data_IF_206865963358
#
_entry.id   IF_206865963358
#
_cell.length_a   1.000
_cell.length_b   1.000
_cell.length_c   1.000
_cell.angle_alpha   90.00
_cell.angle_beta   90.00
_cell.angle_gamma   90.00
#
_symmetry.space_group_name_H-M   'P 1'
#
loop_
_entity.id
_entity.type
_entity.pdbx_description
1 polymer ?
#
# COMPACT_ATOMS: atom_id res chain seq x y z
N UNK A 1 23.00 -2.92 -13.30
CA UNK A 1 23.00 -1.78 -12.24
C UNK A 1 21.54 -2.09 -11.74
N UNK A 2 21.38 -2.40 -9.92
CA UNK A 2 20.22 -2.91 -9.74
C UNK A 2 18.87 -2.59 -9.75
N UNK A 3 18.45 -3.70 -10.68
CA UNK A 3 16.88 -3.58 -11.00
C UNK A 3 15.73 -3.71 -9.64
N UNK A 4 15.31 -2.66 -9.05
CA UNK A 4 14.47 -3.04 -8.07
C UNK A 4 13.66 -4.19 -8.24
N UNK A 5 13.48 -5.20 -7.78
CA UNK A 5 12.97 -6.74 -8.04
C UNK A 5 11.53 -6.77 -6.95
N UNK A 6 11.12 -5.41 -7.20
CA UNK A 6 9.57 -5.30 -6.47
C UNK A 6 8.35 -5.58 -7.84
N UNK A 7 7.81 -6.81 -7.98
CA UNK A 7 6.81 -6.87 -8.75
C UNK A 7 5.74 -5.86 -8.81
N UNK A 8 5.89 -5.22 -9.95
CA UNK A 8 4.84 -4.20 -10.84
C UNK A 8 3.48 -4.76 -10.59
N UNK A 9 3.01 -4.68 -9.20
CA UNK A 9 1.34 -5.09 -9.23
C UNK A 9 0.32 -3.85 -9.63
N UNK A 10 0.21 -4.69 -11.08
CA UNK A 10 -1.19 -3.53 -11.68
C UNK A 10 -2.28 -3.48 -10.94
N UNK A 11 -2.53 -3.26 -9.65
CA UNK A 11 -3.79 -3.87 -8.97
C UNK A 11 -4.63 -2.62 -9.53
N UNK A 12 -5.77 -3.10 -10.26
CA UNK A 12 -7.05 -2.54 -10.77
C UNK A 12 -8.11 -2.26 -9.51
N UNK A 13 -7.41 -0.59 -8.73
CA UNK A 13 -8.67 -0.28 -7.38
C UNK A 13 -9.51 0.46 -8.68
N UNK A 14 -10.69 0.01 -7.64
CA UNK A 14 -12.11 1.07 -7.54
C UNK A 14 -11.67 2.14 -7.88
N UNK A 15 -12.05 3.59 -7.93
CA UNK A 15 -11.99 4.59 -8.38
C UNK A 15 -11.62 5.43 -6.76
N UNK A 16 -13.19 4.86 -6.35
CA UNK A 16 -13.62 5.28 -4.56
C UNK A 16 -11.58 4.58 -4.00
N UNK A 17 -11.39 3.68 -3.64
CA UNK A 17 -10.78 3.39 -3.12
C UNK A 17 -9.13 4.07 -3.47
N UNK A 18 -8.53 4.27 -4.65
CA UNK A 18 -7.65 5.45 -5.34
C UNK A 18 -7.48 6.37 -4.55
N UNK A 19 -9.14 7.42 -4.41
CA UNK A 19 -8.96 8.43 -4.23
C UNK A 19 -8.72 8.58 -2.47
N UNK A 20 -9.09 7.48 -1.71
CA UNK A 20 -8.89 7.38 -0.32
C UNK A 20 -7.54 7.11 -0.30
N UNK A 21 -6.76 6.28 -1.03
CA UNK A 21 -5.47 5.96 -0.83
C UNK A 21 -4.64 7.67 -0.92
N UNK A 22 -4.85 8.08 -2.05
CA UNK A 22 -4.28 9.40 -2.46
C UNK A 22 -4.69 10.30 -1.42
N UNK A 23 -5.40 10.73 -1.16
CA UNK A 23 -6.06 11.11 0.18
C UNK A 23 -5.30 10.94 1.70
N UNK A 24 -5.21 10.04 1.79
CA UNK A 24 -3.97 9.61 2.77
C UNK A 24 -2.23 9.25 2.40
N UNK A 25 -2.31 9.28 1.49
CA UNK A 25 -0.87 9.86 0.65
C UNK A 25 -0.58 10.94 0.80
N UNK A 26 -1.14 12.05 0.48
CA UNK A 26 -0.82 13.26 0.80
C UNK A 26 -1.08 13.72 1.84
N UNK A 27 -1.65 12.85 2.90
CA UNK A 27 -1.26 13.39 4.05
C UNK A 27 -0.66 12.96 5.00
N UNK A 28 -0.08 11.65 4.82
CA UNK A 28 1.17 11.24 5.01
C UNK A 28 2.31 12.05 4.38
N UNK A 29 2.55 12.23 3.50
CA UNK A 29 3.61 13.16 2.63
C UNK A 29 4.08 12.24 2.05
N UNK A 30 3.65 10.97 1.38
CA UNK A 30 3.76 9.77 1.00
C UNK A 30 3.33 9.79 -0.15
N UNK A 31 4.14 8.67 -1.16
CA UNK A 31 4.22 8.31 -2.67
C UNK A 31 2.97 7.36 -2.70
N UNK A 32 1.29 6.88 -3.47
CA UNK A 32 0.42 6.43 -3.21
C UNK A 32 0.78 5.08 -2.84
N UNK A 33 1.85 4.22 -3.71
CA UNK A 33 2.31 3.05 -3.79
C UNK A 33 2.96 2.92 -1.99
N UNK A 34 3.47 4.14 -1.52
CA UNK A 34 3.73 3.64 -0.21
C UNK A 34 3.30 3.65 0.56
N UNK A 35 1.99 4.43 0.68
CA UNK A 35 0.98 4.29 1.42
C UNK A 35 0.19 2.92 1.20
N UNK A 36 -0.22 2.45 0.05
CA UNK A 36 -0.76 1.36 -0.36
C UNK A 36 0.20 0.11 0.33
N UNK A 37 1.70 0.31 0.60
CA UNK A 37 2.47 -0.69 1.01
C UNK A 37 2.55 -0.95 2.53
N UNK A 38 2.36 0.69 2.80
CA UNK A 38 2.27 0.50 4.69
C UNK A 38 1.05 -0.29 5.07
N UNK A 39 -0.26 0.24 4.50
CA UNK A 39 -1.48 -0.13 4.66
C UNK A 39 -1.71 -1.96 4.76
N UNK A 40 -1.20 -2.50 3.29
CA UNK A 40 -0.62 -3.74 3.25
C UNK A 40 -0.15 -4.26 4.42
N UNK A 41 1.13 -3.80 4.55
CA UNK A 41 2.02 -4.51 5.53
C UNK A 41 1.79 -4.42 7.03
N UNK A 42 0.79 -3.14 7.60
CA UNK A 42 0.10 -2.97 8.84
C UNK A 42 -0.88 -3.94 8.92
N UNK A 43 -1.72 -4.13 7.96
CA UNK A 43 -2.95 -5.34 7.96
C UNK A 43 -2.53 -6.64 8.07
N UNK A 44 -1.54 -7.15 7.39
CA UNK A 44 -0.88 -8.47 7.63
C UNK A 44 -0.43 -8.53 8.72
N UNK A 45 0.67 -7.72 9.10
CA UNK A 45 0.87 -7.72 10.43
C UNK A 45 0.29 -8.22 11.78
N UNK A 46 -1.41 -7.25 11.59
CA UNK A 46 -2.05 -7.23 12.64
C UNK A 46 -2.83 -8.44 12.46
N UNK A 47 -3.26 -9.21 10.93
CA UNK A 47 -3.21 -10.74 10.93
C UNK A 47 -2.89 -12.07 11.52
N UNK A 48 -1.40 -11.33 11.46
CA UNK A 48 -0.17 -12.20 11.69
C UNK A 48 -0.44 -12.82 13.32
N UNK A 49 -0.79 -11.57 13.69
CA UNK A 49 -0.33 -10.84 15.26
C UNK A 49 -1.94 -11.82 15.76
N UNK A 50 -3.24 -11.50 14.90
CA UNK A 50 -4.37 -11.77 15.56
C UNK A 50 -4.40 -13.69 15.91
N UNK A 51 -3.53 -14.28 14.66
CA UNK A 51 -3.14 -15.62 14.09
C UNK A 51 -2.65 -16.41 15.41
N UNK A 52 -1.61 -15.77 15.86
CA UNK A 52 -0.64 -16.24 16.95
C UNK A 52 -1.26 -16.06 18.10
#
# INVERSE_FOLDING_TARGET
>A
MMARKDPQFNLRLPEELKQWVESQAQKNHRSQTAELVYLIAEEKKRQEQAAA
#
